data_IF_789760198036
#
_entry.id   IF_789760198036
#
_cell.length_a   1.000
_cell.length_b   1.000
_cell.length_c   1.000
_cell.angle_alpha   90.00
_cell.angle_beta   90.00
_cell.angle_gamma   90.00
#
_symmetry.space_group_name_H-M   'P 1'
#
loop_
_entity.id
_entity.type
_entity.pdbx_description
1 polymer ?
#
# COMPACT_ATOMS: atom_id res chain seq x y z
N UNK A 1 -0.45 36.14 10.87
CA UNK A 1 -0.28 34.59 11.72
C UNK A 1 -0.72 33.11 10.91
N UNK A 2 0.30 33.06 10.04
CA UNK A 2 0.33 31.88 9.85
C UNK A 2 0.23 30.66 10.40
N UNK A 3 -0.79 29.93 11.10
CA UNK A 3 -0.68 28.62 11.69
C UNK A 3 -0.36 27.67 10.44
N UNK A 4 0.77 27.02 11.09
CA UNK A 4 1.39 26.18 10.59
C UNK A 4 0.42 24.78 10.53
N UNK A 5 -0.19 23.97 9.80
CA UNK A 5 -1.42 22.89 9.78
C UNK A 5 0.11 21.78 9.84
N UNK A 6 0.40 21.80 11.09
CA UNK A 6 1.46 20.31 11.38
C UNK A 6 0.06 19.12 10.56
N UNK A 7 0.58 19.06 9.27
CA UNK A 7 -0.07 17.56 8.56
C UNK A 7 0.12 16.74 9.87
N UNK A 8 -0.43 15.87 10.74
CA UNK A 8 -0.33 14.87 11.58
C UNK A 8 -0.23 13.81 11.18
N UNK A 9 0.92 13.20 11.31
CA UNK A 9 1.39 11.73 10.90
C UNK A 9 1.21 10.50 11.31
N UNK A 10 -0.43 9.89 10.54
CA UNK A 10 -0.35 8.62 10.79
C UNK A 10 -0.42 7.59 9.92
N UNK A 11 -0.10 6.60 10.11
CA UNK A 11 0.45 5.17 9.35
C UNK A 11 -0.56 4.13 9.41
N UNK A 12 -1.02 3.84 8.42
CA UNK A 12 -1.84 2.94 8.56
C UNK A 12 -1.41 1.53 7.64
N UNK A 13 -0.82 0.38 8.61
CA UNK A 13 -0.67 -1.13 8.33
C UNK A 13 -1.79 -2.03 8.55
N UNK A 14 -1.54 -3.03 7.61
CA UNK A 14 -2.07 -3.79 7.13
C UNK A 14 -1.54 -5.07 7.69
N UNK A 15 -2.27 -6.16 8.68
CA UNK A 15 -1.67 -7.51 9.02
C UNK A 15 -2.41 -8.49 8.66
N UNK A 16 -2.09 -9.09 8.17
CA UNK A 16 -3.24 -10.26 7.73
C UNK A 16 -4.77 -9.81 7.20
N UNK A 17 -5.45 -9.90 7.89
CA UNK A 17 -6.92 -9.20 7.96
C UNK A 17 -6.91 -7.81 9.01
N UNK A 18 -6.41 -7.71 9.63
CA UNK A 18 -6.07 -6.58 10.70
C UNK A 18 -6.01 -5.50 10.26
N UNK A 19 -6.15 -4.01 10.45
CA UNK A 19 -5.86 -2.83 10.40
C UNK A 19 -5.31 -1.74 11.45
N UNK A 20 -3.96 -1.50 11.68
CA UNK A 20 -3.61 -0.76 12.88
C UNK A 20 -3.29 0.44 12.47
N UNK A 21 -3.81 1.54 12.90
CA UNK A 21 -3.42 2.78 12.62
C UNK A 21 -2.20 3.61 13.74
N UNK A 22 -1.44 4.12 13.66
CA UNK A 22 -0.11 4.40 14.62
C UNK A 22 -0.64 6.24 13.89
N UNK A 23 -1.13 6.92 15.13
CA UNK A 23 -2.01 8.52 14.88
C UNK A 23 -1.26 8.93 16.49
N UNK A 24 -1.33 10.60 16.44
CA UNK A 24 -0.98 11.30 17.49
C UNK A 24 -2.73 11.56 17.98
N UNK A 25 -3.88 11.18 17.79
CA UNK A 25 -4.99 11.18 18.48
C UNK A 25 -6.02 9.77 17.93
N UNK A 26 -6.83 9.63 18.58
CA UNK A 26 -7.49 8.55 18.59
C UNK A 26 -8.30 8.53 17.47
N UNK A 27 -8.43 7.61 16.46
CA UNK A 27 -9.35 7.44 15.63
C UNK A 27 -10.92 7.34 15.67
N UNK A 28 -11.83 8.64 15.09
CA UNK A 28 -13.48 8.70 15.55
C UNK A 28 -14.04 7.74 15.44
N UNK A 29 -13.56 7.00 14.76
CA UNK A 29 -14.16 5.39 14.74
C UNK A 29 -14.64 4.68 15.73
N UNK A 30 -15.66 4.07 16.10
CA UNK A 30 -15.66 3.31 16.71
C UNK A 30 -15.46 1.66 16.97
N UNK A 31 -14.95 1.86 16.12
CA UNK A 31 -14.99 0.08 15.59
C UNK A 31 -12.91 -0.20 15.86
N UNK A 32 -12.76 0.97 16.01
CA UNK A 32 -10.66 0.47 16.38
C UNK A 32 -10.68 1.03 18.26
N UNK A 33 -10.21 -0.74 18.41
CA UNK A 33 -10.05 -0.88 20.19
C UNK A 33 -8.66 0.87 19.80
N UNK A 34 -8.45 1.43 21.07
CA UNK A 34 -7.37 2.35 21.26
C UNK A 34 -6.27 1.50 22.58
N UNK A 35 -5.33 1.94 21.99
CA UNK A 35 -4.13 1.15 22.22
C UNK A 35 -2.74 2.30 22.46
N UNK A 36 -2.19 3.15 23.91
CA UNK A 36 -1.05 3.66 24.59
C UNK A 36 -0.21 2.90 24.87
N UNK A 37 0.92 2.96 24.13
CA UNK A 37 2.09 2.13 24.66
C UNK A 37 2.69 3.35 25.58
N UNK A 38 3.11 2.25 26.50
CA UNK A 38 3.99 3.23 27.87
C UNK A 38 5.36 3.84 26.94
N UNK A 39 6.16 4.66 27.38
CA UNK A 39 7.28 4.94 26.92
C UNK A 39 8.50 4.46 27.05
N UNK A 40 8.78 4.09 25.90
CA UNK A 40 10.34 3.01 25.51
C UNK A 40 9.32 1.33 25.40
N UNK A 41 7.99 1.27 25.39
CA UNK A 41 7.71 -0.04 25.04
C UNK A 41 7.63 -0.55 23.81
N UNK A 42 8.56 -1.48 24.17
CA UNK A 42 8.73 -2.09 22.37
C UNK A 42 7.49 -2.66 22.04
N UNK A 43 7.09 -2.26 20.64
CA UNK A 43 5.89 -2.71 19.55
C UNK A 43 6.35 -4.05 18.83
N UNK A 44 6.18 -4.79 19.00
CA UNK A 44 6.53 -6.09 17.66
C UNK A 44 4.78 -6.61 17.25
N UNK A 45 4.50 -7.22 15.79
CA UNK A 45 3.39 -7.37 15.36
C UNK A 45 2.61 -8.26 15.99
N UNK A 46 3.47 -9.60 16.98
CA UNK A 46 2.48 -10.31 17.98
C UNK A 46 2.09 -9.31 18.97
N UNK A 47 2.40 -8.13 19.80
CA UNK A 47 1.98 -7.79 20.54
C UNK A 47 0.75 -6.60 20.27
N UNK A 48 0.80 -6.13 18.98
CA UNK A 48 -0.43 -5.56 17.85
C UNK A 48 -1.61 -6.32 17.96
N UNK A 49 -0.90 -7.68 17.53
CA UNK A 49 -2.40 -8.78 17.32
C UNK A 49 -2.99 -8.92 18.48
N UNK A 50 -2.02 -9.15 19.37
CA UNK A 50 -2.71 -9.43 21.12
C UNK A 50 -3.72 -8.15 21.69
N UNK A 51 -3.34 -7.30 20.79
CA UNK A 51 -4.59 -5.72 21.61
C UNK A 51 -5.37 -5.55 20.19
N UNK A 52 -5.35 -6.05 19.48
CA UNK A 52 -6.55 -6.13 18.11
C UNK A 52 -7.72 -6.81 18.71
N UNK A 53 -7.54 -7.90 19.43
CA UNK A 53 -8.34 -8.86 19.71
C UNK A 53 -9.43 -8.99 18.61
N UNK A 54 -11.40 -9.51 18.89
CA UNK A 54 -11.74 -9.17 17.48
C UNK A 54 -11.74 -8.33 16.87
N UNK A 55 -11.40 -6.75 17.33
CA UNK A 55 -12.50 -5.91 16.35
C UNK A 55 -11.45 -5.67 15.04
N UNK A 56 -10.51 -7.11 15.22
CA UNK A 56 -9.64 -6.05 13.91
C UNK A 56 -9.39 -4.82 13.43
N UNK A 57 -9.37 -4.08 14.71
CA UNK A 57 -9.25 -2.58 13.93
C UNK A 57 -8.29 -2.23 15.38
N UNK A 58 -7.19 -1.36 15.31
CA UNK A 58 -6.02 -1.09 16.42
C UNK A 58 -5.61 0.32 16.12
N UNK A 59 -5.92 1.61 17.13
CA UNK A 59 -5.26 2.59 16.94
C UNK A 59 -4.03 2.69 18.12
N UNK A 60 -3.48 2.59 18.00
CA UNK A 60 -1.85 3.20 18.24
C UNK A 60 -1.73 4.51 18.73
N UNK A 61 -2.02 5.03 19.68
CA UNK A 61 -1.77 6.68 19.76
C UNK A 61 -0.72 7.16 20.85
N UNK A 62 0.12 7.91 20.23
CA UNK A 62 0.98 8.41 21.02
C UNK A 62 1.58 10.17 20.44
N UNK A 63 1.89 10.78 21.33
CA UNK A 63 2.19 12.46 21.05
C UNK A 63 3.56 12.24 20.23
N UNK A 64 4.14 11.20 20.41
CA UNK A 64 5.48 10.64 19.53
C UNK A 64 5.68 9.77 18.75
N UNK A 65 4.46 9.89 17.55
CA UNK A 65 3.88 8.68 16.86
C UNK A 65 5.23 8.21 15.57
N UNK A 66 5.70 9.09 15.49
CA UNK A 66 6.83 9.23 14.30
C UNK A 66 8.09 8.07 14.81
N UNK A 67 8.71 8.49 16.41
CA UNK A 67 8.83 7.42 17.02
C UNK A 67 8.63 6.05 17.45
N UNK A 68 7.58 6.09 17.32
CA UNK A 68 6.66 4.34 17.86
C UNK A 68 6.48 4.05 16.73
N UNK A 69 6.49 4.86 15.49
CA UNK A 69 6.45 3.44 14.25
C UNK A 69 7.64 3.85 13.51
N UNK A 70 8.78 4.39 13.77
CA UNK A 70 10.42 4.06 13.42
C UNK A 70 10.60 2.94 14.28
N UNK A 71 10.44 2.49 15.68
CA UNK A 71 10.86 1.19 16.78
C UNK A 71 9.97 0.30 16.27
N UNK A 72 8.57 0.69 15.69
CA UNK A 72 7.73 -0.63 15.25
C UNK A 72 8.44 -1.12 13.72
N UNK A 73 8.91 -0.25 13.36
CA UNK A 73 9.74 -0.98 11.41
C UNK A 73 11.23 -1.48 12.01
N UNK A 74 11.73 -0.55 12.51
CA UNK A 74 13.12 -1.58 13.42
C UNK A 74 12.79 -2.99 14.00
N UNK A 75 11.99 -3.01 14.14
CA UNK A 75 11.72 -4.67 15.17
C UNK A 75 11.46 -5.44 14.38
N UNK A 76 11.62 -5.63 12.96
CA UNK A 76 10.91 -6.46 11.95
C UNK A 76 11.99 -6.06 10.23
N UNK A 77 12.10 -7.19 9.45
CA UNK A 77 12.63 -7.04 8.37
C UNK A 77 11.91 -5.75 7.27
N UNK A 78 12.60 -5.21 6.79
CA UNK A 78 12.04 -4.12 6.18
C UNK A 78 12.28 -4.71 4.66
N UNK A 79 10.89 -4.19 3.73
CA UNK A 79 10.98 -4.58 2.44
C UNK A 79 10.80 -2.94 2.16
N UNK A 80 11.55 -2.27 0.90
CA UNK A 80 10.32 -1.52 -0.06
C UNK A 80 10.05 -1.89 -1.15
N UNK A 81 9.42 -1.11 -2.10
CA UNK A 81 8.56 -1.35 -3.22
C UNK A 81 8.00 -0.55 -3.90
N UNK A 82 8.22 -0.87 -5.30
CA UNK A 82 7.31 0.24 -6.12
C UNK A 82 6.49 0.28 -6.99
N UNK A 83 5.28 0.69 -7.32
CA UNK A 83 3.88 0.13 -7.89
C UNK A 83 3.45 1.57 -8.64
N UNK A 84 2.58 1.47 -9.37
CA UNK A 84 1.81 2.09 -10.46
C UNK A 84 0.16 1.91 -10.50
N UNK A 85 -0.57 3.17 -10.53
CA UNK A 85 -1.57 4.00 -11.07
C UNK A 85 -1.33 4.58 -12.17
N UNK A 86 -1.37 3.60 -13.24
CA UNK A 86 -1.19 3.67 -14.60
C UNK A 86 -2.55 3.88 -15.48
N UNK A 87 -2.78 4.87 -16.10
CA UNK A 87 -4.08 4.88 -16.73
C UNK A 87 -3.41 5.06 -18.75
N UNK A 88 -4.22 4.51 -19.21
CA UNK A 88 -4.43 4.89 -20.97
C UNK A 88 -4.97 6.10 -21.14
N UNK A 89 -4.57 6.52 -22.66
CA UNK A 89 -5.25 7.59 -23.03
C UNK A 89 -6.98 8.12 -22.95
N UNK A 90 -7.34 6.55 -22.86
CA UNK A 90 -8.63 6.55 -22.74
C UNK A 90 -9.42 6.78 -21.78
N UNK A 91 -8.09 7.09 -20.06
CA UNK A 91 -8.64 7.25 -18.76
C UNK A 91 -9.19 5.58 -18.09
N UNK A 92 -8.66 4.30 -18.67
CA UNK A 92 -8.91 3.48 -18.15
C UNK A 92 -7.64 2.55 -17.18
N UNK A 93 -7.96 2.17 -16.52
CA UNK A 93 -7.52 1.53 -15.01
C UNK A 93 -6.44 0.45 -15.34
N UNK A 94 -5.36 0.33 -15.55
CA UNK A 94 -4.21 -0.71 -15.58
C UNK A 94 -4.33 -1.92 -14.26
N UNK A 95 -5.27 -3.10 -14.37
CA UNK A 95 -5.15 -3.77 -13.39
C UNK A 95 -4.82 -5.15 -13.81
N UNK A 96 -4.11 -5.83 -12.47
CA UNK A 96 -3.46 -6.89 -12.58
C UNK A 96 -4.32 -8.02 -11.51
N UNK A 97 -4.84 -9.42 -12.15
CA UNK A 97 -5.28 -10.40 -11.51
C UNK A 97 -4.18 -11.11 -10.85
N UNK A 98 -4.24 -11.28 -9.17
CA UNK A 98 -2.77 -12.30 -8.96
C UNK A 98 -3.52 -13.03 -7.30
N UNK A 99 -3.31 -14.06 -7.16
CA UNK A 99 -3.83 -15.20 -6.08
C UNK A 99 -5.16 -14.53 -5.62
N UNK A 100 -5.98 -14.79 -6.89
CA UNK A 100 -7.21 -14.83 -6.89
C UNK A 100 -8.11 -13.64 -6.32
N UNK A 101 -7.41 -12.18 -6.39
CA UNK A 101 -7.77 -10.80 -6.39
C UNK A 101 -7.30 -10.13 -7.36
N UNK A 102 -8.00 -8.82 -7.44
CA UNK A 102 -7.83 -7.63 -8.33
C UNK A 102 -6.33 -6.84 -7.42
N UNK A 103 -5.81 -6.67 -8.38
CA UNK A 103 -4.39 -6.07 -7.68
C UNK A 103 -3.80 -4.52 -8.35
N UNK A 104 -2.88 -4.07 -8.37
CA UNK A 104 -2.07 -2.82 -9.04
C UNK A 104 -0.62 -3.48 -9.35
N UNK A 105 0.09 -3.67 -10.43
CA UNK A 105 1.48 -3.86 -10.25
C UNK A 105 2.17 -3.34 -9.92
N UNK A 106 3.23 -3.56 -9.40
CA UNK A 106 4.33 -3.44 -7.89
C UNK A 106 5.52 -4.56 -7.23
N UNK A 107 6.66 -4.02 -7.44
CA UNK A 107 7.12 -5.20 -6.95
C UNK A 107 8.32 -4.42 -6.33
N UNK A 108 10.12 -5.40 -5.80
CA UNK A 108 10.43 -5.12 -5.21
C UNK A 108 11.64 -4.44 -5.47
N UNK A 109 11.94 -2.91 -4.68
CA UNK A 109 13.90 -2.11 -4.64
C UNK A 109 14.47 -3.07 -5.14
N UNK A 110 14.95 -2.86 -6.01
CA UNK A 110 16.36 -3.73 -6.30
C UNK A 110 17.80 -3.08 -5.84
N UNK A 111 18.79 -3.08 -5.17
CA UNK A 111 19.69 -2.66 -4.66
C UNK A 111 20.81 -1.88 -5.49
N UNK A 112 20.70 0.00 -5.16
CA UNK A 112 20.95 0.77 -5.87
C UNK A 112 20.32 1.78 -6.78
N UNK A 113 19.00 1.08 -6.93
CA UNK A 113 17.25 1.71 -7.60
C UNK A 113 17.14 2.90 -7.11
N UNK A 114 16.73 3.07 -7.62
CA UNK A 114 15.49 4.71 -7.59
C UNK A 114 14.16 3.80 -7.00
N UNK A 115 13.54 4.53 -6.04
CA UNK A 115 11.78 4.21 -5.59
C UNK A 115 10.85 4.63 -7.40
N UNK A 116 11.59 5.33 -7.96
CA UNK A 116 10.84 5.78 -8.79
C UNK A 116 11.06 4.93 -10.15
N UNK A 117 12.07 4.64 -10.13
CA UNK A 117 12.88 3.48 -11.17
C UNK A 117 12.30 2.31 -11.12
N UNK A 118 12.35 1.80 -10.06
CA UNK A 118 11.71 0.60 -9.56
C UNK A 118 9.91 0.54 -9.71
N UNK A 119 9.13 1.59 -9.48
CA UNK A 119 7.66 1.38 -9.70
C UNK A 119 7.42 1.56 -11.38
N UNK A 120 8.59 2.33 -12.33
CA UNK A 120 8.22 1.80 -13.86
C UNK A 120 8.64 1.30 -14.12
N UNK A 121 9.60 -0.01 -14.01
CA UNK A 121 10.44 -1.18 -14.31
C UNK A 121 8.80 -2.16 -13.98
N UNK A 122 9.05 -2.55 -12.28
CA UNK A 122 8.01 -3.60 -11.85
C UNK A 122 6.69 -3.60 -12.78
N UNK A 123 5.53 -2.25 -13.07
CA UNK A 123 4.59 -2.31 -13.86
C UNK A 123 4.46 -2.57 -15.15
N UNK A 124 6.05 -1.91 -15.85
CA UNK A 124 6.61 -2.87 -17.58
C UNK A 124 6.94 -4.38 -16.94
N UNK A 125 7.17 -4.66 -16.50
CA UNK A 125 7.52 -6.55 -16.61
C UNK A 125 6.05 -7.06 -16.09
N UNK A 126 5.95 -7.18 -15.19
CA UNK A 126 4.42 -7.53 -14.63
C UNK A 126 3.57 -7.24 -15.61
N UNK A 127 2.90 -6.50 -16.23
CA UNK A 127 2.20 -6.00 -17.18
C UNK A 127 3.33 -6.46 -18.71
N UNK A 128 4.19 -6.40 -19.22
CA UNK A 128 5.02 -6.40 -20.71
C UNK A 128 4.46 -4.97 -21.40
N UNK A 129 4.62 -4.04 -20.65
CA UNK A 129 4.62 -2.59 -21.65
C UNK A 129 6.12 -2.07 -20.91
N UNK A 130 6.19 -1.31 -22.15
CA UNK A 130 7.15 -0.06 -22.01
C UNK A 130 6.85 1.22 -23.28
N UNK A 131 7.56 2.22 -22.52
CA UNK A 131 6.88 3.80 -22.70
C UNK A 131 6.33 4.25 -21.66
N UNK A 132 6.17 3.72 -20.14
CA UNK A 132 5.30 4.53 -19.29
C UNK A 132 5.55 5.18 -18.87
N UNK A 133 5.24 6.10 -18.71
CA UNK A 133 5.92 8.03 -18.07
C UNK A 133 5.13 7.93 -16.47
N UNK A 134 6.24 8.07 -16.12
CA UNK A 134 6.13 8.80 -14.42
C UNK A 134 5.39 9.99 -14.32
N UNK A 135 4.40 9.45 -13.30
CA UNK A 135 3.51 11.20 -12.78
C UNK A 135 4.10 10.97 -11.36
N UNK A 136 2.99 12.18 -10.50
CA UNK A 136 3.15 11.94 -9.15
C UNK A 136 2.88 11.23 -8.30
N UNK A 137 3.60 11.44 -7.29
CA UNK A 137 3.86 10.41 -5.87
C UNK A 137 2.31 10.65 -5.33
N UNK A 138 1.52 8.73 -5.40
CA UNK A 138 -0.01 9.34 -4.40
C UNK A 138 -0.01 8.61 -3.56
N UNK A 139 0.82 7.63 -2.95
CA UNK A 139 0.65 7.41 -1.16
C UNK A 139 1.87 6.35 -0.96
N UNK A 140 2.23 6.08 0.02
CA UNK A 140 3.01 5.05 1.00
C UNK A 140 1.92 3.73 1.68
N UNK A 141 1.25 2.80 1.09
CA UNK A 141 0.88 1.31 1.72
C UNK A 141 2.09 0.92 2.31
N UNK A 142 1.72 -0.14 3.86
CA UNK A 142 2.06 -0.32 4.55
C UNK A 142 1.64 -1.97 4.62
N UNK A 143 1.86 -3.09 4.62
CA UNK A 143 1.69 -4.50 4.63
C UNK A 143 2.79 -5.17 5.57
N UNK A 144 1.85 -5.44 6.25
CA UNK A 144 3.12 -6.99 7.31
C UNK A 144 2.64 -8.53 7.47
N UNK A 145 3.17 -9.27 6.62
CA UNK A 145 3.44 -10.41 6.75
C UNK A 145 4.27 -11.33 7.17
N UNK A 146 4.07 -13.04 7.39
CA UNK A 146 4.94 -13.67 7.23
C UNK A 146 5.88 -14.17 6.13
N UNK A 147 6.73 -14.28 6.06
CA UNK A 147 8.37 -14.77 5.20
C UNK A 147 9.11 -15.57 5.61
N UNK A 148 9.00 -16.60 5.42
CA UNK A 148 10.34 -17.64 5.99
C UNK A 148 10.32 -17.94 7.45
N UNK A 149 8.91 -17.97 8.23
CA UNK A 149 8.50 -17.73 9.66
C UNK A 149 9.05 -16.56 10.33
N UNK A 150 9.39 -14.99 9.78
CA UNK A 150 9.66 -13.76 10.16
C UNK A 150 8.61 -13.13 9.73
N UNK A 151 8.29 -11.98 10.60
CA UNK A 151 7.30 -11.11 9.88
C UNK A 151 8.24 -9.49 9.25
N UNK A 152 7.71 -9.42 7.98
CA UNK A 152 8.40 -8.35 7.05
C UNK A 152 7.24 -7.41 7.00
N UNK A 153 7.80 -6.26 7.11
CA UNK A 153 7.13 -4.87 6.84
C UNK A 153 7.62 -4.39 5.64
N UNK A 154 6.42 -4.39 4.94
CA UNK A 154 6.56 -3.88 3.61
C UNK A 154 6.01 -2.93 3.27
N UNK A 155 6.53 -1.98 2.70
CA UNK A 155 6.23 -0.27 2.33
C UNK A 155 6.10 0.14 1.14
N UNK A 156 5.48 0.37 0.19
CA UNK A 156 5.01 0.08 -1.64
C UNK A 156 4.76 1.42 -1.36
N UNK A 157 5.48 2.25 -2.54
CA UNK A 157 5.39 3.73 -3.27
C UNK A 157 4.63 3.74 -4.11
N UNK A 158 3.41 4.35 -3.95
CA UNK A 158 3.01 4.06 -5.48
C UNK A 158 2.94 5.39 -6.43
N UNK A 159 2.60 5.32 -7.54
CA UNK A 159 2.96 6.49 -8.53
C UNK A 159 1.70 6.61 -9.43
N UNK A 160 1.22 7.56 -9.85
CA UNK A 160 0.50 7.48 -10.56
C UNK A 160 1.48 7.65 -12.05
N UNK A 161 1.06 6.55 -13.06
CA UNK A 161 1.83 6.68 -14.53
C UNK A 161 0.58 6.62 -15.66
N UNK A 162 1.35 7.23 -16.70
CA UNK A 162 0.49 7.10 -18.39
C UNK A 162 1.11 6.32 -19.06
N UNK A 163 0.58 5.73 -19.62
CA UNK A 163 0.73 4.86 -21.21
C UNK A 163 0.00 5.37 -22.06
N UNK A 164 1.00 5.95 -23.77
CA UNK A 164 0.50 6.33 -24.52
C UNK A 164 0.69 5.36 -25.74
N UNK A 165 1.06 4.10 -26.05
CA UNK A 165 1.73 2.92 -26.03
C UNK A 165 0.53 2.49 -26.91
N UNK A 166 0.81 1.27 -27.63
CA UNK A 166 -0.73 0.50 -28.33
C UNK A 166 -0.27 -0.91 -27.86
N UNK A 167 0.53 -1.41 -27.24
CA UNK A 167 0.50 -2.88 -26.49
C UNK A 167 -0.45 -3.38 -25.74
N UNK A 168 -0.87 -4.73 -25.71
CA UNK A 168 -1.99 -4.64 -24.88
C UNK A 168 -0.94 -5.61 -23.22
N UNK A 169 -1.67 -4.89 -22.60
CA UNK A 169 -1.02 -5.42 -21.42
C UNK A 169 -0.65 -7.09 -21.45
N UNK A 170 0.10 -7.87 -21.22
CA UNK A 170 1.06 -9.06 -21.12
C UNK A 170 1.03 -9.39 -19.18
N UNK A 171 0.65 -10.44 -18.98
CA UNK A 171 0.39 -10.67 -17.70
C UNK A 171 2.13 -11.48 -17.07
N UNK A 172 2.67 -11.43 -16.33
CA UNK A 172 4.27 -11.77 -16.16
C UNK A 172 3.63 -13.02 -15.02
N UNK A 173 3.04 -14.57 -15.82
CA UNK A 173 3.21 -15.77 -15.25
C UNK A 173 3.99 -16.19 -14.00
N UNK A 174 4.98 -16.21 -14.17
CA UNK A 174 6.00 -16.37 -13.21
C UNK A 174 5.81 -16.11 -11.94
N UNK A 175 5.49 -14.75 -11.76
CA UNK A 175 5.03 -13.91 -10.60
C UNK A 175 3.37 -13.88 -10.17
N UNK A 176 2.99 -15.08 -10.84
CA UNK A 176 1.69 -15.51 -10.28
C UNK A 176 0.33 -14.83 -10.83
N UNK A 177 0.70 -13.76 -11.84
CA UNK A 177 -0.23 -12.89 -12.21
C UNK A 177 -0.82 -13.66 -13.64
N UNK A 178 -2.25 -13.68 -13.13
CA UNK A 178 -2.61 -14.58 -14.64
C UNK A 178 -3.53 -13.51 -15.49
N UNK A 179 -3.97 -12.49 -15.31
CA UNK A 179 -4.53 -11.63 -15.78
C UNK A 179 -3.64 -10.14 -15.98
N UNK A 180 -3.66 -9.11 -17.22
CA UNK A 180 -3.08 -7.70 -16.70
C UNK A 180 -3.86 -7.24 -18.12
N UNK A 181 -4.85 -6.14 -17.76
CA UNK A 181 -6.05 -5.27 -17.94
C UNK A 181 -6.36 -4.23 -18.22
N UNK A 182 -6.50 -3.25 -19.28
CA UNK A 182 -7.25 -2.28 -19.07
C UNK A 182 -8.68 -2.00 -18.62
N UNK A 183 -9.35 -1.41 -17.66
CA UNK A 183 -10.33 -1.51 -16.90
C UNK A 183 -10.81 -0.22 -17.03
N UNK A 184 -12.18 0.12 -17.66
CA UNK A 184 -12.97 1.32 -17.42
C UNK A 184 -13.69 1.69 -16.55
N UNK A 185 -13.54 2.97 -16.01
CA UNK A 185 -13.67 3.54 -14.81
C UNK A 185 -15.32 3.59 -14.29
N UNK A 186 -16.31 2.69 -15.11
CA UNK A 186 -17.37 2.14 -14.69
C UNK A 186 -17.29 0.51 -14.46
N UNK A 187 -16.37 0.13 -14.89
CA UNK A 187 -15.90 -1.90 -15.02
C UNK A 187 -15.14 -1.72 -13.31
N UNK A 188 -14.63 -0.49 -12.39
CA UNK A 188 -13.80 -0.71 -11.23
C UNK A 188 -14.89 -1.46 -10.58
N UNK A 189 -16.02 -0.53 -9.61
CA UNK A 189 -16.40 -1.33 -8.96
C UNK A 189 -16.72 -2.76 -8.48
N UNK A 190 -16.94 -3.55 -9.79
CA UNK A 190 -17.21 -4.87 -9.47
C UNK A 190 -15.82 -5.39 -9.29
N UNK A 191 -14.80 -4.82 -9.53
CA UNK A 191 -13.62 -5.72 -9.68
C UNK A 191 -13.01 -5.26 -8.45
N UNK A 192 -13.00 -3.82 -8.08
CA UNK A 192 -12.90 -3.91 -6.41
C UNK A 192 -13.60 -4.53 -5.36
N UNK A 193 -14.94 -5.35 -5.59
CA UNK A 193 -15.24 -5.82 -4.46
C UNK A 193 -14.27 -7.12 -4.01
N UNK A 194 -13.27 -7.37 -5.37
CA UNK A 194 -12.45 -8.52 -4.85
C UNK A 194 -10.75 -8.20 -5.07
N UNK A 195 -10.84 -6.91 -4.19
CA UNK A 195 -9.28 -6.40 -4.30
C UNK A 195 -9.02 -6.31 -2.78
N UNK A 196 -7.91 -6.49 -2.98
CA UNK A 196 -6.84 -5.72 -1.29
C UNK A 196 -7.35 -4.68 -0.94
N UNK A 197 -7.13 -4.14 0.99
CA UNK A 197 -7.89 -3.24 1.33
C UNK A 197 -7.00 -1.72 0.97
N UNK A 198 -5.30 -2.59 0.95
CA UNK A 198 -4.47 -1.93 0.58
C UNK A 198 -4.37 -0.85 -0.54
N UNK A 199 -5.14 -1.75 -1.73
CA UNK A 199 -5.25 -1.28 -2.88
C UNK A 199 -6.47 -0.25 -3.56
N UNK A 200 -7.69 -0.48 -1.99
CA UNK A 200 -8.72 0.45 -2.46
C UNK A 200 -8.30 2.09 -1.73
N UNK A 201 -7.30 1.56 -0.53
CA UNK A 201 -7.24 3.13 -0.10
C UNK A 201 -5.89 3.66 -1.23
N UNK A 202 -5.07 3.11 -1.85
CA UNK A 202 -4.37 3.80 -3.13
C UNK A 202 -5.52 4.35 -4.24
N UNK A 203 -6.22 3.26 -4.80
CA UNK A 203 -7.46 4.01 -5.33
C UNK A 203 -8.32 4.97 -5.24
N UNK A 204 -8.03 5.35 -3.73
CA UNK A 204 -9.34 6.49 -3.16
C UNK A 204 -8.02 7.73 -2.89
N UNK A 205 -6.84 7.97 -2.75
CA UNK A 205 -6.06 8.53 -2.93
C UNK A 205 -5.64 9.21 -4.32
N UNK A 206 -5.68 8.10 -5.20
CA UNK A 206 -5.32 8.92 -6.76
C UNK A 206 -6.58 9.02 -6.93
N UNK A 207 -7.91 8.89 -6.28
CA UNK A 207 -8.91 9.71 -6.91
C UNK A 207 -10.45 8.57 -7.65
N UNK A 208 -9.47 7.51 -7.60
CA UNK A 208 -10.67 6.24 -8.97
C UNK A 208 -11.83 6.01 -7.93
N UNK A 209 -11.90 6.16 -6.56
CA UNK A 209 -12.86 5.61 -5.12
C UNK A 209 -13.17 6.64 -4.75
N UNK A 210 -14.35 7.06 -4.51
CA UNK A 210 -14.66 7.66 -3.42
C UNK A 210 -14.67 7.11 -1.87
#
# INVERSE_FOLDING_TARGET
FGGIVHFRAMYKVYIEDNVVVFSVRPVGDPSFVTFRPAAGEPLSVTKLLQKVQNSKRLAVVSDDIEQVFADFRASQRFIEAGGGVTADPQGNLLLIFRNGRWDLPKGKLEPGERIEDCAVREVGEECGLSGLQLGAFVAHTYHCYRMHGEWVLKRTSWYRMRYGGSQRPQPQTVEGITEAVWVPQAELAPKLENTYFTIRDVLTAAGYVK
#
